data_IF_024869005794
#
_entry.id   IF_024869005794
#
_cell.length_a   1.000
_cell.length_b   1.000
_cell.length_c   1.000
_cell.angle_alpha   90.00
_cell.angle_beta   90.00
_cell.angle_gamma   90.00
#
_symmetry.space_group_name_H-M   'P 1'
#
loop_
_entity.id
_entity.type
_entity.pdbx_description
1 polymer ?
#
# COMPACT_ATOMS: atom_id res chain seq x y z
N UNK A 1 -3.01 -12.75 36.08
CA UNK A 1 -3.48 -11.37 35.35
C UNK A 1 -3.98 -12.20 34.12
N UNK A 2 -5.43 -12.10 33.53
CA UNK A 2 -6.19 -12.57 32.32
C UNK A 2 -5.45 -11.83 30.98
N UNK A 3 -4.46 -10.88 31.10
CA UNK A 3 -3.91 -10.35 30.16
C UNK A 3 -2.52 -10.81 29.55
N UNK A 4 -1.79 -11.17 30.50
CA UNK A 4 -0.51 -11.91 30.17
C UNK A 4 -0.82 -13.30 28.88
N UNK A 5 -2.03 -14.59 29.27
CA UNK A 5 -2.73 -15.32 28.81
C UNK A 5 -3.26 -15.12 27.54
N UNK A 6 -4.07 -13.80 27.36
CA UNK A 6 -4.31 -13.65 25.84
C UNK A 6 -3.03 -12.92 24.84
N UNK A 7 -2.46 -11.87 25.51
CA UNK A 7 -1.05 -11.72 24.79
C UNK A 7 -0.16 -12.67 24.28
N UNK A 8 0.11 -13.79 25.14
CA UNK A 8 0.71 -14.97 25.09
C UNK A 8 0.23 -15.56 23.23
N UNK A 9 -1.29 -15.88 23.73
CA UNK A 9 -2.14 -16.62 22.24
C UNK A 9 -2.06 -15.24 21.30
N UNK A 10 -2.16 -14.17 21.46
CA UNK A 10 -1.94 -13.21 20.40
C UNK A 10 -0.08 -13.35 19.56
N UNK A 11 0.32 -13.68 20.25
CA UNK A 11 2.17 -13.90 20.10
C UNK A 11 2.19 -15.15 19.41
N UNK A 12 1.75 -16.09 20.00
CA UNK A 12 1.69 -17.44 19.21
C UNK A 12 0.45 -17.46 17.87
N UNK A 13 0.20 -16.80 17.78
CA UNK A 13 -0.82 -17.14 16.65
C UNK A 13 -0.67 -16.18 15.24
N UNK A 14 -0.31 -14.86 15.77
CA UNK A 14 0.19 -13.99 14.56
C UNK A 14 1.38 -13.80 14.28
N UNK A 15 2.73 -13.52 15.05
CA UNK A 15 3.78 -13.97 14.55
C UNK A 15 4.11 -15.09 14.18
N UNK A 16 3.43 -16.67 13.62
CA UNK A 16 4.22 -16.75 12.51
C UNK A 16 3.43 -16.78 11.15
N UNK A 17 2.60 -16.02 11.23
CA UNK A 17 2.43 -15.07 9.84
C UNK A 17 2.62 -14.33 9.75
N UNK A 18 3.18 -13.45 10.55
CA UNK A 18 4.41 -11.89 10.42
C UNK A 18 5.42 -12.93 9.51
N UNK A 19 6.31 -13.35 10.61
CA UNK A 19 7.24 -14.33 9.90
C UNK A 19 7.05 -15.19 8.13
N UNK A 20 6.01 -15.41 7.99
CA UNK A 20 5.69 -16.26 6.81
C UNK A 20 5.52 -14.87 5.87
N UNK A 21 4.94 -13.69 6.12
CA UNK A 21 5.23 -12.71 5.44
C UNK A 21 5.82 -12.43 4.85
N UNK A 22 7.18 -11.76 5.75
CA UNK A 22 7.95 -11.52 6.21
C UNK A 22 9.40 -12.30 4.99
N UNK A 23 9.00 -13.26 5.03
CA UNK A 23 9.79 -14.31 3.80
C UNK A 23 9.34 -14.22 2.62
N UNK A 24 8.03 -14.41 2.78
CA UNK A 24 7.36 -13.98 1.15
C UNK A 24 7.61 -12.66 0.45
N UNK A 25 7.83 -11.73 1.23
CA UNK A 25 8.23 -10.14 0.61
C UNK A 25 9.50 -10.58 0.60
N UNK A 26 10.36 -11.08 1.27
CA UNK A 26 11.89 -11.10 1.12
C UNK A 26 12.22 -12.09 0.00
N UNK A 27 11.61 -13.04 -0.27
CA UNK A 27 11.97 -13.90 -1.70
C UNK A 27 11.02 -13.22 -2.90
N UNK A 28 10.13 -12.17 -2.93
CA UNK A 28 9.52 -11.72 -3.97
C UNK A 28 10.35 -10.19 -4.29
N UNK A 29 11.24 -10.06 -3.12
CA UNK A 29 12.61 -8.99 -3.39
C UNK A 29 13.87 -9.51 -4.15
N UNK A 30 13.83 -10.53 -4.12
CA UNK A 30 15.21 -11.55 -4.41
C UNK A 30 14.87 -11.42 -5.81
N UNK A 31 13.54 -12.49 -6.31
CA UNK A 31 12.91 -12.39 -7.41
C UNK A 31 13.05 -11.75 -8.19
N UNK A 32 13.03 -10.04 -7.87
CA UNK A 32 12.78 -9.01 -9.21
C UNK A 32 11.11 -8.47 -9.20
N UNK A 33 10.31 -9.33 -8.46
CA UNK A 33 8.65 -9.74 -8.55
C UNK A 33 8.13 -8.14 -8.56
N UNK A 34 9.17 -7.58 -7.66
CA UNK A 34 8.55 -6.50 -7.06
C UNK A 34 9.02 -4.85 -7.74
N UNK A 35 10.18 -5.30 -8.61
CA UNK A 35 10.58 -4.32 -9.77
C UNK A 35 9.89 -4.25 -10.91
N UNK A 36 9.22 -5.61 -10.90
CA UNK A 36 8.09 -5.36 -12.22
C UNK A 36 7.09 -5.39 -11.81
N UNK A 37 6.81 -5.29 -10.77
CA UNK A 37 5.40 -5.06 -10.34
C UNK A 37 5.40 -2.96 -10.27
N UNK A 38 6.60 -2.67 -9.68
CA UNK A 38 6.42 -1.22 -9.88
C UNK A 38 6.52 -0.52 -10.84
N UNK A 39 7.19 -1.49 -11.82
CA UNK A 39 6.94 -0.72 -13.26
C UNK A 39 6.12 -0.68 -14.10
N UNK A 40 5.10 -1.19 -13.83
CA UNK A 40 3.91 -1.67 -14.33
C UNK A 40 2.89 -0.63 -13.26
N UNK A 41 3.63 -0.16 -11.95
CA UNK A 41 2.17 0.57 -11.57
C UNK A 41 2.79 2.35 -12.11
N UNK A 42 4.17 2.32 -12.33
CA UNK A 42 4.66 3.64 -12.81
C UNK A 42 3.66 4.45 -13.67
N UNK A 43 3.44 3.91 -14.89
CA UNK A 43 2.43 4.97 -15.29
C UNK A 43 0.93 5.34 -14.71
N UNK A 44 0.52 4.09 -14.00
CA UNK A 44 -0.55 4.31 -13.57
C UNK A 44 -0.29 5.44 -12.40
N UNK A 45 0.98 5.89 -11.60
CA UNK A 45 1.04 6.70 -10.29
C UNK A 45 1.45 7.73 -10.84
N UNK A 46 1.99 8.29 -12.45
CA UNK A 46 2.51 9.04 -13.39
C UNK A 46 1.01 10.07 -13.75
N UNK A 47 0.13 8.90 -14.02
CA UNK A 47 -1.42 8.95 -14.53
C UNK A 47 -2.20 9.83 -13.64
N UNK A 48 -1.62 10.05 -11.99
CA UNK A 48 -2.41 10.52 -11.46
C UNK A 48 -1.57 12.13 -10.60
N UNK A 49 -1.14 12.02 -11.42
CA UNK A 49 0.44 13.01 -11.33
C UNK A 49 1.52 13.38 -10.29
N UNK A 50 1.69 11.90 -10.03
CA UNK A 50 2.70 11.58 -8.70
C UNK A 50 4.07 11.08 -9.46
N UNK A 51 4.99 11.45 -9.00
CA UNK A 51 6.33 11.45 -9.35
C UNK A 51 6.78 9.33 -9.31
N UNK A 52 7.73 8.89 -10.16
CA UNK A 52 8.26 7.94 -10.31
C UNK A 52 8.33 6.89 -9.06
N UNK A 53 9.06 8.13 -8.20
CA UNK A 53 9.53 7.32 -7.08
C UNK A 53 8.16 6.84 -5.86
N UNK A 54 7.34 7.47 -5.93
CA UNK A 54 6.38 7.08 -5.13
C UNK A 54 5.63 5.47 -5.91
N UNK A 55 5.99 4.88 -6.71
CA UNK A 55 4.94 3.62 -7.35
C UNK A 55 5.79 2.71 -6.13
N UNK A 56 7.19 2.52 -6.01
CA UNK A 56 7.20 1.43 -5.06
C UNK A 56 6.66 1.85 -3.32
N UNK A 57 6.42 2.55 -3.08
CA UNK A 57 5.93 3.49 -2.31
C UNK A 57 4.18 2.99 -1.86
N UNK A 58 3.49 2.70 -3.02
CA UNK A 58 2.32 2.39 -3.03
C UNK A 58 2.43 0.86 -2.61
N UNK A 59 3.39 0.44 -3.40
CA UNK A 59 3.62 -1.46 -3.57
C UNK A 59 4.26 -1.77 -2.35
N UNK A 60 4.86 -0.87 -1.28
CA UNK A 60 5.55 -1.42 0.02
C UNK A 60 3.87 -1.12 1.22
N UNK A 61 3.13 -0.11 0.41
CA UNK A 61 2.03 0.40 1.69
C UNK A 61 0.90 -0.76 1.13
N UNK A 62 0.74 -1.36 0.31
CA UNK A 62 0.14 -2.31 0.13
C UNK A 62 0.15 -3.74 1.22
N UNK A 63 1.97 -3.97 1.14
CA UNK A 63 2.21 -4.95 1.95
C UNK A 63 2.11 -4.81 3.31
N UNK A 64 2.18 -3.38 3.79
CA UNK A 64 2.30 -3.01 5.30
C UNK A 64 2.50 -1.26 5.15
N UNK A 65 0.89 -1.34 5.56
CA UNK A 65 0.83 0.23 5.55
C UNK A 65 1.85 1.52 6.20
N UNK A 66 2.30 0.86 7.02
CA UNK A 66 3.42 1.49 7.77
C UNK A 66 4.84 1.53 7.50
N UNK A 67 5.26 0.82 6.35
CA UNK A 67 6.01 0.86 5.16
C UNK A 67 5.71 1.97 4.04
N UNK A 68 4.89 1.73 3.83
CA UNK A 68 4.08 2.61 2.56
C UNK A 68 4.61 3.85 3.35
N UNK A 69 4.14 4.52 4.39
CA UNK A 69 4.43 5.57 5.25
C UNK A 69 6.02 6.26 5.36
N UNK A 70 6.42 5.42 5.92
CA UNK A 70 8.01 5.82 5.99
C UNK A 70 8.44 5.80 4.38
N UNK A 71 8.34 5.22 3.55
CA UNK A 71 8.47 5.30 2.28
C UNK A 71 8.07 7.11 2.14
N UNK A 72 6.91 7.33 1.81
CA UNK A 72 6.11 8.58 1.60
C UNK A 72 7.30 9.81 2.85
N UNK A 73 7.19 9.24 3.87
CA UNK A 73 8.08 10.01 4.69
C UNK A 73 9.26 10.45 4.28
N UNK A 74 10.07 9.37 4.15
CA UNK A 74 11.63 9.74 3.11
C UNK A 74 11.70 10.29 1.64
N UNK A 75 10.99 10.27 1.08
CA UNK A 75 10.80 10.72 -0.28
C UNK A 75 10.14 12.25 0.26
N UNK A 76 9.57 12.62 0.93
CA UNK A 76 9.09 14.31 1.72
C UNK A 76 10.26 14.55 1.68
N UNK A 77 11.16 14.23 2.98
CA UNK A 77 12.29 14.92 3.08
C UNK A 77 13.12 14.59 2.18
N UNK A 78 13.31 13.92 1.21
CA UNK A 78 14.59 14.21 0.01
C UNK A 78 14.38 15.47 -1.34
N UNK A 79 12.89 16.25 -0.54
CA UNK A 79 12.50 17.06 -1.14
C UNK A 79 12.23 16.72 -2.92
N UNK A 80 11.14 15.27 -2.61
CA UNK A 80 10.96 14.85 -4.30
C UNK A 80 9.28 14.91 -4.55
N UNK A 81 8.71 15.63 -3.38
CA UNK A 81 7.18 15.99 -3.34
C UNK A 81 6.36 17.08 -2.97
N UNK A 82 5.83 17.54 -3.81
CA UNK A 82 5.30 19.02 -3.84
C UNK A 82 4.08 18.37 -2.81
N UNK A 83 3.41 19.14 -1.94
CA UNK A 83 2.28 19.53 -1.04
C UNK A 83 1.15 18.71 -1.35
N UNK A 84 0.71 19.08 -3.00
CA UNK A 84 -0.43 18.20 -3.28
C UNK A 84 -0.28 17.08 -3.36
N UNK A 85 0.77 16.44 -4.05
CA UNK A 85 1.19 15.40 -4.14
C UNK A 85 1.42 13.87 -2.94
N UNK A 86 2.11 14.59 -2.11
CA UNK A 86 1.79 14.00 -0.61
C UNK A 86 0.18 14.19 -0.41
N UNK A 87 -0.34 14.96 -0.27
CA UNK A 87 -1.87 14.94 0.16
C UNK A 87 -2.18 13.63 -0.76
N UNK A 88 -2.54 13.58 -1.80
CA UNK A 88 -2.73 12.73 -3.05
C UNK A 88 -2.06 11.58 -2.57
N UNK A 89 -0.87 11.38 -2.48
CA UNK A 89 -0.59 10.07 -2.26
C UNK A 89 -1.07 9.55 -0.82
N UNK A 90 -1.10 10.08 0.50
CA UNK A 90 -1.72 9.90 1.55
C UNK A 90 -3.03 9.65 1.80
N UNK A 91 -3.72 10.10 0.87
CA UNK A 91 -5.40 9.45 1.02
C UNK A 91 -5.03 8.56 -0.23
N UNK A 92 -4.77 8.71 -0.96
CA UNK A 92 -4.84 7.28 -1.67
C UNK A 92 -4.23 5.84 -1.28
N UNK A 93 -3.63 6.21 -0.35
CA UNK A 93 -3.03 5.44 0.66
C UNK A 93 -3.80 4.96 1.94
N UNK A 94 -4.41 5.86 2.34
CA UNK A 94 -5.43 5.32 3.31
C UNK A 94 -6.20 4.99 2.80
N UNK A 95 -6.90 4.83 1.40
CA UNK A 95 -7.79 4.19 0.87
C UNK A 95 -7.82 2.91 0.22
N UNK A 96 -6.52 2.55 0.11
CA UNK A 96 -5.95 1.59 -0.39
C UNK A 96 -5.95 0.65 1.18
N UNK A 97 -7.15 0.14 1.62
CA UNK A 97 -7.33 -0.84 2.77
C UNK A 97 -7.09 -2.55 3.04
N UNK A 98 -6.91 -3.15 1.74
CA UNK A 98 -6.60 -4.19 2.12
C UNK A 98 -5.32 -4.69 2.33
N UNK A 99 -5.15 -5.11 3.21
CA UNK A 99 -3.46 -5.10 3.85
C UNK A 99 -3.40 -6.46 3.48
N UNK A 100 -2.06 -7.19 3.41
CA UNK A 100 -1.82 -8.79 3.21
C UNK A 100 -2.50 -9.68 4.06
N UNK A 101 -1.86 -9.07 5.58
CA UNK A 101 -2.51 -9.75 6.58
C UNK A 101 -3.89 -9.86 6.66
N UNK A 102 -4.82 -9.25 6.28
CA UNK A 102 -6.34 -8.88 6.10
C UNK A 102 -6.72 -9.95 4.48
N UNK A 103 -5.67 -9.84 3.59
CA UNK A 103 -6.20 -10.70 2.29
C UNK A 103 -5.84 -12.08 3.00
N UNK A 104 -4.61 -12.36 3.35
CA UNK A 104 -4.35 -13.49 4.21
C UNK A 104 -5.69 -14.74 4.76
N UNK A 105 -6.12 -13.46 5.86
CA UNK A 105 -6.80 -13.86 6.44
C UNK A 105 -8.08 -14.29 5.57
N UNK A 106 -9.05 -12.95 5.09
CA UNK A 106 -10.05 -13.23 4.12
C UNK A 106 -9.57 -14.31 2.70
N UNK A 107 -8.64 -15.00 2.40
CA UNK A 107 -8.54 -15.89 1.45
C UNK A 107 -8.22 -17.24 2.01
N UNK A 108 -7.85 -16.99 3.67
CA UNK A 108 -8.56 -18.32 4.44
C UNK A 108 -9.43 -19.05 4.75
N UNK A 109 -10.54 -17.81 5.22
CA UNK A 109 -11.94 -18.14 5.81
C UNK A 109 -12.91 -17.97 4.46
N UNK A 110 -12.67 -16.92 3.49
CA UNK A 110 -13.89 -16.42 2.84
C UNK A 110 -13.55 -17.73 1.30
N UNK A 111 -12.36 -18.15 0.82
CA UNK A 111 -11.99 -18.45 -0.31
C UNK A 111 -10.77 -17.39 -1.74
N UNK A 112 -10.14 -17.65 -1.96
CA UNK A 112 -9.06 -17.18 -2.94
C UNK A 112 -10.28 -16.09 -4.14
N UNK A 113 -11.54 -16.64 -4.66
CA UNK A 113 -12.21 -15.61 -5.10
C UNK A 113 -12.76 -14.47 -4.63
N UNK A 114 -13.09 -14.63 -3.22
CA UNK A 114 -13.75 -13.73 -2.71
C UNK A 114 -12.25 -12.22 -2.30
N UNK A 115 -11.30 -12.98 -2.09
CA UNK A 115 -10.19 -11.92 -1.93
C UNK A 115 -9.74 -11.18 -3.11
N UNK A 116 -10.13 -11.94 -4.11
CA UNK A 116 -9.29 -11.16 -5.79
C UNK A 116 -10.41 -10.41 -5.93
N UNK A 117 -11.28 -10.77 -6.01
CA UNK A 117 -12.81 -9.68 -5.99
C UNK A 117 -12.33 -8.48 -5.33
N UNK A 118 -12.45 -8.34 -4.08
CA UNK A 118 -12.06 -6.88 -3.09
C UNK A 118 -10.54 -6.90 -3.59
N UNK A 119 -9.73 -6.78 -3.41
CA UNK A 119 -8.70 -6.13 -4.38
C UNK A 119 -8.74 -5.35 -5.54
N UNK A 120 -9.16 -6.49 -6.81
CA UNK A 120 -9.93 -6.16 -7.89
C UNK A 120 -10.97 -4.64 -8.04
N UNK A 121 -11.97 -4.42 -6.87
CA UNK A 121 -12.71 -3.60 -6.53
C UNK A 121 -11.80 -2.47 -6.18
N UNK A 122 -11.02 -2.56 -5.06
CA UNK A 122 -10.44 -1.29 -4.13
C UNK A 122 -9.07 -0.35 -4.90
N UNK A 123 -8.41 -1.42 -5.68
CA UNK A 123 -7.53 -1.14 -6.22
C UNK A 123 -7.59 0.32 -7.60
N UNK A 124 -8.85 -0.09 -8.24
CA UNK A 124 -9.13 0.98 -9.25
C UNK A 124 -9.53 2.09 -8.59
N UNK A 125 -10.79 1.81 -7.14
CA UNK A 125 -11.30 2.81 -6.99
C UNK A 125 -10.58 3.66 -6.19
N UNK A 126 -9.57 3.39 -5.36
CA UNK A 126 -8.54 3.96 -4.60
C UNK A 126 -7.81 4.73 -5.42
N UNK A 127 -7.25 4.38 -6.91
CA UNK A 127 -6.52 5.26 -7.87
C UNK A 127 -7.51 5.66 -8.73
N UNK A 128 -8.88 5.62 -8.47
CA UNK A 128 -10.15 6.60 -9.36
C UNK A 128 -9.89 8.25 -7.98
N UNK A 129 -9.84 7.79 -6.92
CA UNK A 129 -9.92 8.92 -6.21
C UNK A 129 -8.64 9.91 -6.18
N UNK A 130 -7.68 9.18 -6.19
CA UNK A 130 -6.44 9.77 -6.12
C UNK A 130 -6.42 10.65 -7.39
N UNK A 131 -6.59 9.78 -8.74
CA UNK A 131 -6.72 10.91 -9.94
C UNK A 131 -7.91 12.25 -10.24
N UNK A 132 -8.72 11.73 -9.44
CA UNK A 132 -9.68 12.78 -9.17
C UNK A 132 -9.31 13.56 -8.52
N UNK A 133 -8.59 13.84 -7.51
CA UNK A 133 -7.76 14.70 -6.75
C UNK A 133 -7.33 15.57 -7.03
N UNK A 134 -6.56 14.63 -7.81
CA UNK A 134 -5.08 15.13 -8.58
C UNK A 134 -6.11 16.72 -9.65
N UNK A 135 -7.29 16.01 -10.24
CA UNK A 135 -7.44 16.78 -11.15
C UNK A 135 -8.11 17.81 -10.80
N UNK A 136 -9.13 18.08 -9.57
CA UNK A 136 -9.57 18.86 -8.56
C UNK A 136 -8.15 19.72 -8.44
N UNK A 137 -7.22 19.63 -7.90
CA UNK A 137 -6.10 20.12 -7.65
C UNK A 137 -5.74 20.94 -8.47
N UNK A 138 -5.43 20.66 -9.46
CA UNK A 138 -5.39 21.30 -11.35
C UNK A 138 -5.83 22.25 -11.03
N UNK A 139 -7.10 21.84 -11.27
CA UNK A 139 -8.39 22.85 -11.39
C UNK A 139 -8.64 24.24 -10.92
N UNK A 140 -8.30 23.70 -9.59
CA UNK A 140 -8.17 24.82 -8.44
C UNK A 140 -6.85 25.93 -8.78
N UNK A 141 -5.93 25.20 -9.40
CA UNK A 141 -4.71 26.01 -9.87
C UNK A 141 -4.04 25.96 -8.55
N UNK A 142 -3.77 24.89 -7.99
CA UNK A 142 -2.64 24.93 -6.70
C UNK A 142 -1.50 24.24 -6.99
N UNK A 143 -0.70 25.12 -7.65
CA UNK A 143 0.66 24.67 -7.34
C UNK A 143 1.22 25.45 -6.59
N UNK A 144 1.57 24.39 -5.26
CA UNK A 144 2.22 24.95 -4.34
C UNK A 144 3.53 23.93 -4.54
#
# INVERSE_FOLDING_TARGET
SKTYTRVEWYFKEILPIFILASILIWAGKITGLFDLITRSLTPLVQAIGLPDEVAPVFLYGFFRRDFGAAGLFDLTRGGGLSEVQLVVAVVTLTLFIPCIAQLSITIKERGLKTGLAMVAFIFPFAFLVGFLLNLVFNLLGVKL
#
